data_IF_784207651634
#
_entry.id   IF_784207651634
#
_cell.length_a   1.000
_cell.length_b   1.000
_cell.length_c   1.000
_cell.angle_alpha   90.00
_cell.angle_beta   90.00
_cell.angle_gamma   90.00
#
_symmetry.space_group_name_H-M   'P 1'
#
loop_
_entity.id
_entity.type
_entity.pdbx_description
1 polymer ?
#
# COMPACT_ATOMS: atom_id res chain seq x y z
N UNK A 1 -4.93 15.13 43.53
CA UNK A 1 -5.93 15.73 42.32
C UNK A 1 -5.10 15.55 41.22
N UNK A 2 -3.46 16.34 41.13
CA UNK A 2 -2.85 15.79 40.22
C UNK A 2 -2.04 14.10 39.87
N UNK A 3 -2.42 13.38 41.16
CA UNK A 3 -1.50 12.11 41.04
C UNK A 3 -3.02 11.09 40.18
N UNK A 4 -3.64 11.40 40.30
CA UNK A 4 -4.97 11.18 39.79
C UNK A 4 -5.25 11.15 38.57
N UNK A 5 -4.98 12.63 38.01
CA UNK A 5 -4.39 12.94 36.71
C UNK A 5 -3.89 11.76 35.53
N UNK A 6 -2.37 11.50 36.60
CA UNK A 6 -1.38 11.02 35.87
C UNK A 6 -1.89 9.66 35.74
N UNK A 7 -2.63 8.69 36.98
CA UNK A 7 -3.23 7.33 36.38
C UNK A 7 -4.67 7.37 35.26
N UNK A 8 -4.44 8.40 35.34
CA UNK A 8 -5.82 8.28 34.13
C UNK A 8 -4.86 8.39 33.07
N UNK A 9 -3.83 9.22 32.53
CA UNK A 9 -3.58 9.45 31.53
C UNK A 9 -2.85 7.92 30.81
N UNK A 10 -2.11 7.36 32.12
CA UNK A 10 -1.19 6.23 31.66
C UNK A 10 -2.06 5.56 31.18
N UNK A 11 -3.33 4.76 31.54
CA UNK A 11 -4.28 3.74 31.22
C UNK A 11 -5.21 4.10 30.34
N UNK A 12 -4.72 5.23 29.41
CA UNK A 12 -5.61 5.76 28.23
C UNK A 12 -4.68 5.52 26.92
N UNK A 13 -3.57 5.41 27.32
CA UNK A 13 -2.59 5.62 26.40
C UNK A 13 -2.35 4.13 25.46
N UNK A 14 -2.43 3.07 25.82
CA UNK A 14 -2.18 1.94 25.84
C UNK A 14 -3.10 1.47 24.54
N UNK A 15 -3.81 1.61 23.82
CA UNK A 15 -4.48 1.40 22.72
C UNK A 15 -4.53 2.32 21.56
N UNK A 16 -4.22 2.42 20.67
CA UNK A 16 -4.03 3.32 19.62
C UNK A 16 -4.01 2.57 17.92
N UNK A 17 -3.75 0.85 18.59
CA UNK A 17 -3.38 0.78 16.94
C UNK A 17 -5.17 -0.84 17.26
N UNK A 18 -6.39 -0.63 17.72
CA UNK A 18 -7.42 -1.50 17.01
C UNK A 18 -7.72 -1.02 15.53
N UNK A 19 -7.79 -1.56 14.92
CA UNK A 19 -8.48 -1.27 13.21
C UNK A 19 -9.72 -1.67 13.17
N UNK A 20 -10.21 -0.33 13.59
CA UNK A 20 -11.56 -0.05 13.81
C UNK A 20 -12.88 -0.43 12.44
N UNK A 21 -13.59 -1.35 12.34
CA UNK A 21 -14.37 -1.65 11.74
C UNK A 21 -15.58 -1.13 12.47
N UNK A 22 -16.94 -1.03 11.59
CA UNK A 22 -18.31 -1.09 11.86
C UNK A 22 -18.33 -2.46 12.00
N UNK A 23 -19.24 -2.93 13.71
CA UNK A 23 -19.53 -4.09 14.12
C UNK A 23 -20.52 -4.72 13.23
N UNK A 24 -20.94 -6.31 12.65
CA UNK A 24 -21.63 -6.67 12.36
C UNK A 24 -21.47 -6.82 10.88
N UNK A 25 -20.28 -5.91 9.98
CA UNK A 25 -20.60 -5.33 8.55
C UNK A 25 -19.67 -6.70 8.30
N UNK A 26 -19.42 -6.77 6.86
CA UNK A 26 -18.67 -7.63 6.03
C UNK A 26 -18.55 -7.02 4.77
N UNK A 27 -17.41 -6.80 4.27
CA UNK A 27 -16.61 -6.26 3.46
C UNK A 27 -15.11 -6.92 2.90
N UNK A 28 -15.08 -6.29 1.81
CA UNK A 28 -13.46 -6.73 1.27
C UNK A 28 -12.43 -5.69 1.12
N UNK A 29 -11.27 -6.77 1.50
CA UNK A 29 -9.94 -6.16 1.57
C UNK A 29 -8.86 -6.66 0.45
N UNK A 30 -8.48 -6.17 -0.38
CA UNK A 30 -8.23 -6.98 -2.18
C UNK A 30 -9.19 -8.01 -2.41
N UNK A 31 -8.59 -9.33 -2.47
CA UNK A 31 -9.85 -10.36 -2.30
C UNK A 31 -10.05 -10.82 -1.73
N UNK A 32 -9.65 -10.33 -0.60
CA UNK A 32 -9.87 -11.23 1.12
C UNK A 32 -11.40 -11.00 1.44
N UNK A 33 -12.04 -11.71 2.18
CA UNK A 33 -13.53 -11.49 2.89
C UNK A 33 -13.30 -10.93 4.36
N UNK A 34 -13.37 -9.99 4.85
CA UNK A 34 -13.40 -9.73 6.03
C UNK A 34 -14.69 -9.45 6.63
N UNK A 35 -14.84 -9.79 7.93
CA UNK A 35 -16.12 -10.05 9.13
C UNK A 35 -15.47 -8.69 10.36
N UNK A 36 -16.41 -7.95 10.32
CA UNK A 36 -16.21 -7.27 11.51
C UNK A 36 -16.86 -7.94 12.85
N UNK A 37 -16.37 -8.01 13.97
CA UNK A 37 -16.82 -8.41 15.40
C UNK A 37 -17.30 -7.27 16.31
N UNK A 38 -17.93 -7.56 17.34
CA UNK A 38 -18.53 -6.54 17.82
C UNK A 38 -17.77 -5.83 18.76
N UNK A 39 -16.65 -6.42 19.10
CA UNK A 39 -15.50 -5.68 19.42
C UNK A 39 -15.04 -4.61 18.67
N UNK A 40 -14.95 -4.80 17.26
CA UNK A 40 -14.62 -4.00 16.16
C UNK A 40 -13.61 -3.70 15.75
N UNK A 41 -12.89 -5.43 16.21
CA UNK A 41 -11.76 -5.94 15.30
C UNK A 41 -12.35 -6.66 13.75
N UNK A 42 -11.78 -6.63 12.73
CA UNK A 42 -11.91 -7.49 11.91
C UNK A 42 -11.16 -9.01 11.47
N UNK A 43 -11.94 -9.73 10.91
CA UNK A 43 -11.50 -10.58 10.99
C UNK A 43 -11.02 -11.22 9.01
N UNK A 44 -10.30 -11.22 9.13
CA UNK A 44 -10.04 -11.64 7.27
C UNK A 44 -9.50 -13.10 7.05
N UNK A 45 -10.33 -13.66 5.40
CA UNK A 45 -9.86 -14.99 4.90
C UNK A 45 -8.42 -14.54 4.61
N UNK A 46 -7.40 -15.40 4.39
CA UNK A 46 -6.07 -15.15 3.91
C UNK A 46 -5.78 -15.90 2.18
N UNK A 47 -6.07 -15.16 1.52
CA UNK A 47 -6.14 -15.72 -0.13
C UNK A 47 -5.32 -15.03 -0.64
N UNK A 48 -4.34 -15.63 -1.12
CA UNK A 48 -3.15 -14.71 -1.67
C UNK A 48 -3.08 -13.97 -3.18
N UNK A 49 -4.00 -12.47 -3.34
CA UNK A 49 -4.10 -12.06 -4.23
C UNK A 49 -3.68 -11.87 -5.01
N UNK A 50 -4.32 -12.08 -6.57
CA UNK A 50 -3.25 -11.85 -7.45
C UNK A 50 -2.84 -10.04 -7.86
N UNK A 51 -1.46 -9.63 -8.23
CA UNK A 51 -1.63 -8.39 -8.10
C UNK A 51 -2.26 -7.67 -9.63
N UNK A 52 -2.86 -7.06 -9.35
CA UNK A 52 -3.59 -6.26 -10.34
C UNK A 52 -2.50 -5.45 -11.16
N UNK A 53 -2.38 -6.49 -12.20
CA UNK A 53 -1.33 -5.49 -13.17
C UNK A 53 -2.73 -5.20 -14.52
N UNK A 54 -2.89 -4.07 -14.21
CA UNK A 54 -3.59 -3.43 -15.33
C UNK A 54 -3.42 -4.01 -16.66
N UNK A 55 -3.64 -4.68 -16.92
CA UNK A 55 -3.74 -5.78 -18.14
C UNK A 55 -5.08 -4.56 -18.47
N UNK A 56 -4.90 -3.37 -19.65
CA UNK A 56 -6.16 -2.77 -20.50
C UNK A 56 -6.14 -3.95 -21.61
N UNK A 57 -7.37 -5.10 -21.17
CA UNK A 57 -7.49 -5.95 -22.24
C UNK A 57 -8.41 -5.56 -23.41
N UNK A 58 -7.62 -4.70 -24.49
CA UNK A 58 -8.08 -5.24 -25.90
C UNK A 58 -7.69 -6.20 -26.28
N UNK A 59 -8.50 -7.34 -26.33
CA UNK A 59 -8.32 -9.07 -26.92
C UNK A 59 -7.87 -9.10 -28.75
N UNK A 60 -7.45 -9.85 -28.89
CA UNK A 60 -6.52 -11.03 -28.91
C UNK A 60 -5.70 -11.58 -30.09
N UNK A 61 -4.50 -11.27 -30.21
CA UNK A 61 -3.70 -12.45 -30.58
C UNK A 61 -2.55 -13.10 -31.06
N UNK A 62 -2.88 -14.44 -30.46
CA UNK A 62 -1.26 -14.75 -30.70
C UNK A 62 -0.29 -14.89 -30.79
N UNK A 63 1.38 -14.78 -30.36
CA UNK A 63 2.25 -14.80 -31.10
C UNK A 63 3.49 -15.64 -29.42
N UNK A 64 3.65 -16.87 -30.25
CA UNK A 64 3.97 -17.94 -29.73
C UNK A 64 5.82 -17.61 -28.99
N UNK A 65 5.83 -18.39 -28.62
CA UNK A 65 7.74 -18.65 -27.94
C UNK A 65 8.62 -18.07 -27.85
N UNK A 66 9.42 -18.10 -26.20
CA UNK A 66 10.81 -17.84 -25.96
C UNK A 66 12.23 -16.82 -26.12
N UNK A 67 12.08 -15.68 -25.32
CA UNK A 67 13.27 -15.22 -24.68
C UNK A 67 13.42 -15.56 -23.48
N UNK A 68 14.09 -16.01 -23.21
CA UNK A 68 14.71 -15.91 -21.79
C UNK A 68 14.85 -14.57 -21.24
N UNK A 69 14.40 -14.74 -19.50
CA UNK A 69 14.44 -13.59 -18.91
C UNK A 69 15.05 -12.47 -19.20
N UNK A 70 14.61 -11.18 -19.77
CA UNK A 70 15.07 -9.59 -18.74
C UNK A 70 14.08 -8.86 -18.90
N UNK A 71 13.46 -7.86 -17.84
CA UNK A 71 12.55 -7.15 -17.28
C UNK A 71 12.89 -6.30 -17.87
N UNK A 72 12.38 -5.47 -18.74
CA UNK A 72 13.07 -4.18 -19.42
C UNK A 72 12.74 -3.55 -20.31
N UNK A 73 11.21 -2.68 -19.96
CA UNK A 73 10.85 -2.25 -21.50
C UNK A 73 9.94 -0.87 -20.93
N UNK A 74 11.35 0.19 -21.51
CA UNK A 74 10.69 1.60 -21.92
C UNK A 74 9.43 1.70 -22.40
N UNK A 75 9.05 2.84 -22.64
CA UNK A 75 7.84 3.19 -23.56
C UNK A 75 8.44 4.56 -23.07
N UNK A 76 9.17 5.49 -24.06
CA UNK A 76 8.69 6.52 -24.56
C UNK A 76 7.89 6.23 -25.49
N UNK A 77 7.09 7.61 -26.15
CA UNK A 77 6.70 8.65 -25.90
C UNK A 77 5.33 8.97 -26.38
N UNK A 78 4.69 10.50 -25.90
CA UNK A 78 3.73 11.32 -26.97
C UNK A 78 3.44 12.52 -25.96
N UNK A 79 3.60 13.06 -27.21
CA UNK A 79 3.61 14.78 -27.16
C UNK A 79 2.09 15.12 -27.14
N UNK A 80 2.04 16.83 -26.01
CA UNK A 80 0.67 17.59 -26.86
C UNK A 80 1.44 18.65 -25.69
N UNK A 81 1.31 20.00 -26.21
CA UNK A 81 2.03 21.32 -26.58
C UNK A 81 1.19 21.98 -25.68
N UNK A 82 1.48 22.55 -24.65
CA UNK A 82 1.83 24.48 -24.65
C UNK A 82 1.44 24.99 -23.20
N UNK A 83 2.84 25.30 -22.88
CA UNK A 83 2.86 26.88 -22.13
C UNK A 83 4.26 26.90 -21.70
N UNK A 84 4.79 27.58 -21.88
CA UNK A 84 6.68 27.78 -21.33
C UNK A 84 6.23 28.77 -19.82
N UNK A 85 6.62 28.16 -19.17
CA UNK A 85 7.84 28.37 -18.28
C UNK A 85 8.56 26.89 -17.77
N UNK A 86 9.74 27.38 -17.90
CA UNK A 86 10.96 26.54 -17.35
C UNK A 86 10.62 26.68 -15.54
N UNK A 87 10.09 25.05 -15.78
CA UNK A 87 10.03 24.51 -14.20
C UNK A 87 10.81 23.14 -14.26
N UNK A 88 12.16 23.18 -13.80
CA UNK A 88 12.54 21.47 -14.54
C UNK A 88 12.13 20.65 -13.68
N UNK A 89 11.29 19.73 -14.38
CA UNK A 89 10.92 18.40 -13.76
C UNK A 89 11.93 17.87 -13.39
N UNK A 90 12.19 17.53 -11.71
CA UNK A 90 13.24 16.62 -11.65
C UNK A 90 12.83 15.61 -12.04
N UNK A 91 13.32 14.49 -12.33
CA UNK A 91 13.35 13.40 -12.87
C UNK A 91 14.01 12.67 -11.11
N UNK A 92 12.28 12.37 -10.91
CA UNK A 92 12.32 11.55 -9.78
C UNK A 92 12.63 10.25 -10.32
N UNK A 93 13.63 9.57 -10.19
CA UNK A 93 14.29 8.18 -10.76
C UNK A 93 12.92 7.28 -10.31
N UNK A 94 11.95 6.71 -10.73
CA UNK A 94 11.14 5.69 -10.57
C UNK A 94 10.92 5.15 -8.80
N UNK A 95 11.36 6.97 -7.89
CA UNK A 95 11.54 6.12 -6.41
C UNK A 95 10.10 6.37 -5.89
N UNK A 96 9.17 5.41 -5.19
CA UNK A 96 7.67 5.33 -4.43
C UNK A 96 8.14 5.77 -3.14
N UNK A 97 9.04 5.32 -2.43
CA UNK A 97 9.22 6.01 -1.30
C UNK A 97 10.60 6.28 -0.95
N UNK A 98 10.91 7.44 -0.05
CA UNK A 98 11.98 7.87 0.72
C UNK A 98 12.61 6.59 1.35
N UNK A 99 14.29 6.18 1.19
CA UNK A 99 15.00 4.96 1.01
C UNK A 99 15.18 4.92 3.05
N UNK A 100 14.45 3.74 3.43
CA UNK A 100 14.63 3.12 5.03
C UNK A 100 13.52 4.50 5.75
N UNK A 101 12.72 5.22 4.80
CA UNK A 101 11.67 5.01 5.62
C UNK A 101 10.54 4.25 6.46
N UNK A 102 9.65 4.80 7.40
CA UNK A 102 9.52 4.31 8.38
C UNK A 102 7.70 4.74 8.36
N UNK A 103 6.78 3.91 7.99
CA UNK A 103 5.10 4.35 8.25
C UNK A 103 4.45 3.03 9.13
N UNK A 104 3.60 3.68 9.27
CA UNK A 104 2.58 2.50 10.19
C UNK A 104 1.34 2.67 9.41
N UNK A 105 0.92 1.49 8.86
CA UNK A 105 -0.30 1.25 7.86
C UNK A 105 -1.02 -0.12 8.27
N UNK A 106 -2.14 0.33 8.67
CA UNK A 106 -3.13 -1.09 9.03
C UNK A 106 -2.62 -1.27 10.07
N UNK A 107 -2.53 -0.98 11.06
CA UNK A 107 -1.22 -0.99 12.08
C UNK A 107 0.05 -2.19 12.22
N UNK A 108 0.44 -1.84 10.63
CA UNK A 108 1.62 -2.87 10.32
C UNK A 108 2.56 -2.20 9.93
N UNK A 109 4.07 -2.31 10.97
CA UNK A 109 4.91 -0.87 10.60
C UNK A 109 5.82 -1.84 8.88
N UNK A 110 6.09 -1.07 8.44
CA UNK A 110 6.58 -0.86 7.02
C UNK A 110 7.61 0.01 6.91
N UNK A 111 8.85 -0.65 6.08
CA UNK A 111 10.08 -0.22 6.29
C UNK A 111 10.35 0.10 4.33
N UNK A 112 10.30 1.79 3.99
CA UNK A 112 10.97 1.37 2.50
C UNK A 112 12.23 0.61 2.64
N UNK A 113 12.39 0.47 1.29
CA UNK A 113 13.98 -0.50 0.40
C UNK A 113 14.96 0.97 0.64
N UNK A 114 16.06 0.12 0.30
CA UNK A 114 17.32 1.35 0.31
C UNK A 114 17.34 1.95 -0.97
N UNK A 115 16.66 1.21 -2.08
CA UNK A 115 16.64 1.16 -3.38
C UNK A 115 15.42 2.70 -3.99
N UNK A 116 14.45 2.47 -2.53
CA UNK A 116 13.25 3.63 -3.31
C UNK A 116 12.34 3.30 -3.56
N UNK A 117 12.07 1.42 -3.94
CA UNK A 117 10.81 0.88 -5.14
C UNK A 117 9.92 0.37 -4.43
N UNK A 118 9.99 0.18 -2.78
CA UNK A 118 8.87 -0.48 -2.17
C UNK A 118 9.06 -0.60 -0.67
N UNK A 119 7.67 -0.60 -0.38
CA UNK A 119 7.27 -1.25 1.06
C UNK A 119 7.44 -2.46 1.63
N UNK A 120 8.13 -2.66 2.83
CA UNK A 120 8.17 -3.95 3.44
C UNK A 120 7.38 -4.08 4.90
N UNK A 121 6.03 -4.58 4.82
CA UNK A 121 5.32 -4.22 6.47
C UNK A 121 5.47 -5.75 7.02
N UNK A 122 5.18 -5.12 8.59
CA UNK A 122 5.05 -6.70 9.23
C UNK A 122 3.81 -6.78 9.24
N UNK A 123 3.56 -8.88 9.43
CA UNK A 123 1.83 -8.93 9.18
C UNK A 123 2.01 -9.63 11.00
N UNK A 124 1.13 -8.40 11.57
CA UNK A 124 0.62 -8.54 13.11
C UNK A 124 -1.04 -9.51 12.57
#
# INVERSE_FOLDING_TARGET
MKLLILIVATLVVGALCSEQCVPGTTFKEDCNTCRCGENGLKACTRKMCPSVETVVADEPYARNDNTNGTTGSSTTESITSADEKEEVAEHTNGQVCTPNEIKMKDCNRCRCANNGIGWFCTRK
#
